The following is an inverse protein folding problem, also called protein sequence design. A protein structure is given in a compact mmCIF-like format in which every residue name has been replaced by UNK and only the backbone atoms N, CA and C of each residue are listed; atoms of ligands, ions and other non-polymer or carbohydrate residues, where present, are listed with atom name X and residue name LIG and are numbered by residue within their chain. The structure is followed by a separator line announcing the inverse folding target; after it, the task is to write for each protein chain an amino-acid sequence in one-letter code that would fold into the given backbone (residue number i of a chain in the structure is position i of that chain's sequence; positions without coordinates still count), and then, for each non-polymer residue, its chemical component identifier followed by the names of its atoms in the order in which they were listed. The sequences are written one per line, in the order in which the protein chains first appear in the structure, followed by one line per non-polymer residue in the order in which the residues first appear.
data_IF_728466229197
#
_entry.id   IF_728466229197
#
_cell.length_a   1.000
_cell.length_b   1.000
_cell.length_c   1.000
_cell.angle_alpha   90.00
_cell.angle_beta   90.00
_cell.angle_gamma   90.00
#
_symmetry.space_group_name_H-M   'P 1'
#
loop_
_entity.id
_entity.type
_entity.pdbx_description
1 polymer ?
#
# COMPACT_ATOMS: atom_id res chain seq x y z
N UNK A 1 6.23 21.55 4.42
CA UNK A 1 7.22 20.40 4.63
C UNK A 1 7.89 20.61 5.38
N UNK A 2 8.92 21.59 6.07
CA UNK A 2 9.29 21.57 7.68
C UNK A 2 8.36 22.21 8.22
N UNK A 3 7.19 22.77 7.78
CA UNK A 3 6.26 23.36 8.25
C UNK A 3 5.08 22.21 8.68
N UNK A 4 5.44 20.90 7.91
CA UNK A 4 4.39 19.50 8.23
C UNK A 4 5.30 18.81 9.38
N UNK A 5 6.11 19.03 9.73
CA UNK A 5 6.68 18.23 10.92
C UNK A 5 6.75 19.01 11.75
N UNK A 6 7.03 18.43 13.32
CA UNK A 6 6.39 18.71 14.38
C UNK A 6 7.90 19.68 14.66
N UNK A 7 7.68 21.04 15.05
CA UNK A 7 8.69 21.84 15.75
C UNK A 7 9.48 20.70 17.15
N UNK A 8 8.94 19.95 17.58
CA UNK A 8 10.26 19.72 18.72
C UNK A 8 10.94 18.47 17.81
N UNK A 9 10.04 17.28 16.91
CA UNK A 9 11.05 16.92 15.85
C UNK A 9 12.11 17.44 15.14
N UNK A 10 11.78 18.55 14.24
CA UNK A 10 12.80 19.08 13.79
C UNK A 10 13.64 19.82 14.68
N UNK A 11 13.80 19.79 16.00
CA UNK A 11 14.42 20.65 16.54
C UNK A 11 15.56 19.48 16.58
N UNK A 12 15.38 18.53 17.09
CA UNK A 12 16.37 16.85 17.26
C UNK A 12 16.90 16.99 16.00
N UNK A 13 16.26 16.98 14.87
CA UNK A 13 16.76 17.03 13.44
C UNK A 13 17.42 18.00 13.20
N UNK A 14 17.49 19.37 13.76
CA UNK A 14 18.61 19.83 13.26
C UNK A 14 19.69 20.18 14.27
N UNK A 15 19.89 19.88 15.34
CA UNK A 15 20.89 19.63 16.81
C UNK A 15 21.28 18.80 16.07
N UNK A 16 20.92 17.31 15.74
CA UNK A 16 22.14 16.23 15.13
C UNK A 16 22.58 16.82 13.88
N UNK A 17 21.86 17.41 13.13
CA UNK A 17 22.54 17.81 11.78
C UNK A 17 23.71 19.07 11.71
N UNK A 18 23.57 19.63 12.87
CA UNK A 18 24.85 21.32 13.41
C UNK A 18 25.58 20.41 14.39
N UNK A 19 25.71 19.44 15.13
CA UNK A 19 26.60 18.48 15.75
C UNK A 19 27.47 17.70 14.91
N UNK A 20 26.86 17.03 13.91
CA UNK A 20 27.52 16.08 13.47
C UNK A 20 28.19 16.66 12.07
N UNK A 21 28.65 15.20 11.99
CA UNK A 21 30.04 15.84 10.53
C UNK A 21 28.95 15.63 9.32
N UNK A 22 29.12 16.49 8.36
CA UNK A 22 28.58 16.42 6.98
C UNK A 22 28.71 15.48 6.42
N UNK A 23 27.49 14.30 6.10
CA UNK A 23 27.23 12.98 5.93
C UNK A 23 25.98 13.13 5.11
N UNK A 24 26.28 12.11 3.88
CA UNK A 24 24.98 11.81 3.17
C UNK A 24 24.33 10.42 3.33
N UNK A 25 23.06 10.81 2.93
CA UNK A 25 22.31 9.63 3.34
C UNK A 25 22.65 8.29 3.25
N UNK A 26 23.56 8.12 2.21
CA UNK A 26 23.95 6.88 1.95
C UNK A 26 25.42 6.48 3.40
N UNK A 27 26.19 7.53 3.71
CA UNK A 27 27.10 7.20 4.21
C UNK A 27 26.64 7.09 5.81
N UNK A 28 25.88 7.89 6.46
CA UNK A 28 24.69 7.55 7.41
C UNK A 28 24.32 5.95 7.62
N UNK A 29 23.60 5.55 6.11
CA UNK A 29 23.25 4.21 6.74
C UNK A 29 24.36 3.05 6.88
N UNK A 30 25.41 3.39 6.18
CA UNK A 30 27.07 1.98 6.55
C UNK A 30 27.41 2.63 7.72
N UNK A 31 27.60 3.80 7.96
CA UNK A 31 28.16 3.59 9.94
C UNK A 31 26.84 3.05 10.46
N UNK A 32 26.05 2.76 10.04
CA UNK A 32 24.80 2.09 11.11
C UNK A 32 25.07 0.72 11.00
N UNK A 33 26.13 0.20 9.93
CA UNK A 33 26.64 -1.43 9.95
C UNK A 33 25.78 -1.70 8.90
N UNK A 34 25.00 -1.28 7.45
CA UNK A 34 24.60 -2.08 6.56
C UNK A 34 25.41 -1.99 5.44
N UNK A 35 25.74 -3.55 4.82
CA UNK A 35 26.92 -3.54 4.44
C UNK A 35 26.56 -3.27 2.94
N UNK A 36 25.24 -3.24 2.39
CA UNK A 36 24.95 -3.01 0.85
C UNK A 36 24.59 -1.90 0.88
N UNK A 37 24.97 -0.90 1.66
CA UNK A 37 24.04 0.68 2.22
C UNK A 37 24.24 1.43 0.49
N UNK A 38 25.20 1.35 -0.34
CA UNK A 38 25.28 2.16 -1.58
C UNK A 38 24.10 1.56 -2.35
N UNK A 39 24.04 0.34 -2.20
CA UNK A 39 22.94 -0.67 -3.29
C UNK A 39 21.79 -0.03 -2.97
N UNK A 40 21.30 -0.07 -1.46
CA UNK A 40 20.36 -0.28 -1.05
C UNK A 40 19.55 0.86 -0.39
N UNK A 41 20.55 2.23 -0.86
CA UNK A 41 20.30 3.29 -0.35
C UNK A 41 18.93 4.08 -0.05
N UNK A 42 17.83 3.75 -1.16
CA UNK A 42 16.63 4.61 -1.26
C UNK A 42 15.61 2.64 -1.18
N UNK A 43 15.99 2.29 -0.08
CA UNK A 43 15.20 1.31 0.50
C UNK A 43 14.41 2.12 1.57
N UNK A 44 13.79 1.70 2.64
CA UNK A 44 13.63 2.02 4.10
C UNK A 44 13.62 1.45 5.15
N UNK A 45 13.95 0.33 5.17
CA UNK A 45 14.66 -0.82 6.24
C UNK A 45 15.92 -2.03 5.38
N UNK A 46 16.86 -2.15 6.92
CA UNK A 46 17.26 -2.72 6.22
C UNK A 46 17.83 -3.42 7.38
N UNK A 47 18.81 -4.95 7.35
CA UNK A 47 19.26 -5.53 8.30
C UNK A 47 20.60 -5.10 8.61
N UNK A 48 21.23 -4.32 9.34
CA UNK A 48 22.53 -4.53 9.58
C UNK A 48 23.52 -5.34 10.27
N UNK A 49 24.55 -5.27 10.26
CA UNK A 49 25.90 -6.16 11.42
C UNK A 49 24.84 -6.86 12.76
N UNK A 50 24.70 -8.37 12.83
CA UNK A 50 24.18 -8.35 14.18
C UNK A 50 22.89 -8.41 14.11
N UNK A 51 22.51 -8.99 13.03
CA UNK A 51 20.93 -8.99 12.77
C UNK A 51 19.88 -7.65 13.27
N UNK A 52 20.44 -6.63 13.86
CA UNK A 52 19.97 -5.10 13.88
C UNK A 52 18.95 -4.76 13.26
N UNK A 53 17.72 -4.46 12.82
CA UNK A 53 17.04 -4.03 12.50
C UNK A 53 17.22 -2.60 12.30
N UNK A 54 17.74 -1.66 10.99
CA UNK A 54 17.63 -0.10 11.06
C UNK A 54 16.45 0.13 9.96
N UNK A 55 15.31 1.08 10.64
CA UNK A 55 14.35 1.38 9.93
C UNK A 55 14.34 3.24 9.66
N UNK A 56 13.99 3.61 8.42
CA UNK A 56 13.54 5.44 8.07
C UNK A 56 12.66 5.42 8.90
N UNK A 57 12.26 6.38 9.35
CA UNK A 57 11.04 7.52 9.93
C UNK A 57 11.13 8.80 9.65
N UNK A 58 9.95 8.27 9.06
CA UNK A 58 9.63 9.94 8.50
C UNK A 58 9.41 10.96 9.15
N UNK A 59 10.01 11.97 9.54
CA UNK A 59 9.59 12.87 10.64
C UNK A 59 8.21 13.57 10.78
N UNK A 60 7.85 13.58 9.22
CA UNK A 60 6.16 13.98 8.77
C UNK A 60 5.59 13.64 9.95
N UNK A 61 5.34 12.28 9.78
CA UNK A 61 4.59 11.60 10.35
C UNK A 61 4.96 11.04 11.99
N UNK A 62 5.51 11.18 12.76
CA UNK A 62 5.65 11.22 13.75
C UNK A 62 5.19 12.29 14.12
N UNK A 63 4.76 11.80 15.26
CA UNK A 63 3.70 12.32 16.62
C UNK A 63 3.76 12.47 18.07
N UNK A 64 3.91 13.39 18.52
CA UNK A 64 4.05 13.59 19.67
C UNK A 64 3.22 13.35 20.89
N UNK A 65 2.88 12.44 21.90
CA UNK A 65 2.51 12.57 22.92
C UNK A 65 1.82 14.10 24.32
N UNK A 66 1.11 14.14 24.58
CA UNK A 66 0.90 14.76 25.94
C UNK A 66 2.00 14.85 26.74
N UNK A 67 2.87 13.75 26.83
CA UNK A 67 3.80 13.62 27.80
C UNK A 67 5.35 13.70 26.91
N UNK A 68 5.47 14.02 25.98
CA UNK A 68 6.32 14.01 25.10
C UNK A 68 6.84 13.56 24.27
N UNK A 69 6.69 11.85 24.29
CA UNK A 69 6.89 10.70 24.00
C UNK A 69 6.71 10.45 22.65
N UNK A 70 7.32 10.13 21.79
CA UNK A 70 7.41 9.99 20.06
C UNK A 70 6.34 8.75 20.17
N UNK A 71 5.94 8.66 18.76
CA UNK A 71 5.51 7.78 18.11
C UNK A 71 5.23 7.87 16.28
N UNK A 72 4.85 6.73 15.82
CA UNK A 72 3.96 6.86 14.14
C UNK A 72 3.45 5.82 13.96
N UNK A 73 2.97 6.05 12.93
CA UNK A 73 1.60 4.75 12.37
C UNK A 73 2.52 4.37 11.45
N UNK A 74 2.77 2.85 10.94
CA UNK A 74 3.41 2.53 9.85
C UNK A 74 2.18 1.49 9.32
N UNK A 75 1.99 1.83 7.95
CA UNK A 75 1.39 0.84 7.09
C UNK A 75 1.91 -0.41 7.08
N UNK A 76 1.38 -1.24 7.12
CA UNK A 76 1.13 -3.37 6.78
C UNK A 76 0.34 -3.36 5.28
N UNK A 77 0.07 -2.33 4.76
CA UNK A 77 -0.71 -2.18 3.35
C UNK A 77 1.07 -2.12 2.65
N UNK A 78 0.79 -3.30 1.72
CA UNK A 78 2.35 -2.89 0.89
C UNK A 78 1.51 -2.70 -0.51
N UNK A 79 0.37 -2.82 -0.84
CA UNK A 79 -0.20 -2.16 -1.89
C UNK A 79 -0.31 -0.33 -2.47
N UNK A 80 -1.08 0.02 -1.29
CA UNK A 80 -0.98 1.39 -1.03
C UNK A 80 0.09 2.36 -0.55
N UNK A 81 -0.39 3.57 -1.30
CA UNK A 81 0.61 4.54 -0.89
C UNK A 81 -0.17 5.40 0.82
N UNK A 82 1.02 5.50 1.58
CA UNK A 82 -0.09 6.74 2.36
C UNK A 82 -0.47 7.99 1.56
N UNK A 83 -1.87 8.42 2.54
CA UNK A 83 -2.70 8.83 1.40
C UNK A 83 -3.19 8.56 -0.18
N UNK A 84 -3.15 6.98 -0.08
CA UNK A 84 -3.86 6.47 -0.85
C UNK A 84 -3.04 6.51 -2.56
N UNK A 85 -3.48 5.46 -3.31
CA UNK A 85 -3.13 4.83 -5.00
C UNK A 85 -2.33 3.66 -4.55
N UNK A 86 -2.26 3.45 -5.73
CA UNK A 86 -1.44 2.02 -5.77
C UNK A 86 0.18 2.57 -5.87
N UNK A 87 0.94 1.53 -5.05
CA UNK A 87 2.44 1.41 -5.40
C UNK A 87 2.66 0.75 -6.76
N UNK A 88 3.88 1.15 -7.27
CA UNK A 88 4.88 0.37 -8.00
C UNK A 88 5.21 -0.73 -7.54
N UNK A 89 5.57 -1.57 -8.85
CA UNK A 89 6.07 -2.83 -8.64
C UNK A 89 7.15 -3.44 -7.11
N UNK A 90 7.95 -1.79 -7.65
CA UNK A 90 9.59 -1.96 -6.93
C UNK A 90 8.94 -1.34 -5.53
N UNK A 91 8.15 -0.18 -5.60
CA UNK A 91 8.04 -0.14 -4.03
C UNK A 91 7.00 -1.13 -3.11
N UNK A 92 6.42 -1.61 -3.59
CA UNK A 92 5.23 -3.40 -3.27
C UNK A 92 5.98 -3.67 -2.70
N UNK A 93 7.51 -4.22 -3.51
CA UNK A 93 8.70 -4.98 -2.79
C UNK A 93 9.56 -4.28 -1.89
N UNK A 94 9.60 -2.97 -1.61
CA UNK A 94 10.54 -2.52 -0.18
C UNK A 94 9.48 -2.26 1.01
N UNK A 95 8.33 -2.03 0.29
CA UNK A 95 6.81 -2.31 1.27
C UNK A 95 7.11 -3.71 2.21
N UNK A 96 6.84 -4.59 1.40
CA UNK A 96 6.94 -6.20 2.08
C UNK A 96 8.27 -6.06 2.95
N UNK A 97 9.66 -6.00 2.69
CA UNK A 97 10.89 -5.93 2.62
C UNK A 97 11.14 -5.26 4.46
N UNK A 98 10.61 -4.50 4.33
CA UNK A 98 10.48 -3.22 5.59
C UNK A 98 9.18 -3.84 6.75
N UNK A 99 8.15 -4.12 6.19
CA UNK A 99 7.18 -5.16 7.02
C UNK A 99 7.88 -6.20 7.58
N UNK A 100 8.09 -7.09 6.55
CA UNK A 100 9.22 -8.53 7.31
C UNK A 100 10.25 -7.53 8.07
N UNK A 101 10.86 -7.11 8.10
CA UNK A 101 11.93 -6.51 8.85
C UNK A 101 11.63 -6.15 9.95
N UNK A 102 10.04 -4.75 10.33
CA UNK A 102 9.86 -4.38 11.65
C UNK A 102 9.12 -5.53 12.26
N UNK A 103 8.61 -6.73 11.45
CA UNK A 103 7.73 -8.01 12.14
C UNK A 103 8.90 -8.75 12.69
N UNK A 104 9.78 -8.99 12.04
CA UNK A 104 11.07 -9.58 12.49
C UNK A 104 11.73 -9.12 14.13
N UNK A 105 11.70 -7.27 13.71
CA UNK A 105 12.10 -6.77 15.07
C UNK A 105 11.26 -6.86 16.60
N UNK A 106 10.22 -7.09 16.09
CA UNK A 106 8.82 -7.30 16.95
C UNK A 106 8.56 -8.22 17.64
N UNK A 107 8.59 -9.57 16.90
CA UNK A 107 8.60 -11.29 16.95
C UNK A 107 9.80 -11.75 17.79
N UNK A 108 11.16 -10.97 17.78
CA UNK A 108 12.52 -11.09 18.47
C UNK A 108 12.63 -10.54 19.86
N UNK A 109 11.29 -9.25 20.05
CA UNK A 109 11.04 -8.68 21.51
C UNK A 109 12.67 -7.37 21.33
N UNK A 110 13.13 -7.42 19.94
CA UNK A 110 13.83 -6.34 20.28
C UNK A 110 13.88 -5.61 19.46
N UNK A 111 14.09 -4.21 19.87
CA UNK A 111 13.85 -2.85 19.09
C UNK A 111 14.72 -3.09 17.94
N UNK A 112 14.50 -1.45 16.96
CA UNK A 112 15.00 -1.30 15.77
C UNK A 112 15.56 0.11 16.13
N UNK A 113 16.87 0.39 15.19
CA UNK A 113 17.45 1.42 15.19
C UNK A 113 17.01 2.57 14.12
N UNK A 114 16.70 3.84 14.26
CA UNK A 114 16.25 4.21 13.43
C UNK A 114 17.01 5.36 12.64
N UNK A 115 16.64 6.00 11.37
CA UNK A 115 17.31 7.15 11.29
C UNK A 115 15.93 8.11 10.76
N UNK A 116 15.68 9.38 11.27
CA UNK A 116 14.95 10.24 10.73
C UNK A 116 14.86 10.80 9.28
N UNK A 117 14.07 10.97 8.86
CA UNK A 117 13.99 11.67 7.13
C UNK A 117 13.27 12.70 7.35
N UNK A 118 13.73 13.80 6.64
CA UNK A 118 12.88 14.53 5.97
C UNK A 118 12.97 14.42 4.49
N UNK A 119 12.08 15.16 3.99
CA UNK A 119 11.94 15.69 2.33
C UNK A 119 12.00 16.30 1.73
N UNK A 120 12.53 16.74 0.42
CA UNK A 120 12.05 17.61 -0.48
C UNK A 120 10.90 17.75 -1.30
N UNK A 121 10.23 16.74 -0.95
CA UNK A 121 8.72 16.30 -2.22
C UNK A 121 8.33 16.20 -0.85
N UNK A 122 6.41 16.09 -1.22
CA UNK A 122 5.55 15.02 -0.38
C UNK A 122 6.24 14.05 -0.19
N UNK A 123 5.65 13.29 0.74
CA UNK A 123 5.90 11.56 0.97
C UNK A 123 4.99 10.89 -0.32
N UNK A 124 3.81 11.00 -0.74
CA UNK A 124 3.15 10.45 -1.82
C UNK A 124 4.25 10.50 -3.25
N UNK A 125 4.72 11.70 -3.32
CA UNK A 125 5.45 11.89 -4.33
C UNK A 125 7.03 10.98 -4.18
N UNK A 126 7.48 10.80 -3.70
CA UNK A 126 8.91 9.51 -3.18
C UNK A 126 8.40 8.46 -3.80
N UNK A 127 7.40 7.89 -3.54
CA UNK A 127 7.10 6.35 -4.10
C UNK A 127 6.15 6.85 -5.15
N UNK A 128 6.40 7.82 -5.90
CA UNK A 128 6.31 7.91 -7.60
C UNK A 128 7.10 7.89 -8.13
N UNK A 129 8.39 8.95 -7.95
CA UNK A 129 9.69 9.61 -8.85
C UNK A 129 10.78 8.99 -8.18
N UNK A 130 11.31 8.59 -9.24
CA UNK A 130 12.66 7.92 -8.72
C UNK A 130 13.83 9.10 -8.82
N UNK A 131 13.54 10.09 -9.02
CA UNK A 131 14.41 11.35 -8.98
C UNK A 131 13.69 11.82 -7.69
N UNK A 132 12.63 11.74 -7.14
CA UNK A 132 12.90 12.27 -5.40
C UNK A 132 13.71 12.36 -4.33
N UNK A 133 14.18 13.27 -4.24
CA UNK A 133 15.55 13.70 -3.05
C UNK A 133 14.75 13.46 -2.06
N UNK A 134 15.24 12.62 -1.04
CA UNK A 134 15.34 12.85 0.02
C UNK A 134 16.50 14.31 0.42
N UNK A 135 15.58 14.83 1.93
CA UNK A 135 16.09 16.41 2.03
C UNK A 135 17.55 15.69 2.99
N UNK A 136 17.27 15.10 3.99
CA UNK A 136 17.95 14.70 4.99
C UNK A 136 17.91 13.07 5.92
N UNK A 137 18.47 12.64 6.17
CA UNK A 137 18.93 11.72 7.03
C UNK A 137 19.76 11.77 8.33
N UNK A 138 18.95 11.42 9.81
CA UNK A 138 19.99 11.68 10.67
C UNK A 138 19.64 10.26 11.27
N UNK A 139 20.81 10.01 12.12
CA UNK A 139 20.56 8.90 12.88
C UNK A 139 19.78 9.16 14.24
N UNK A 140 18.92 8.32 14.65
CA UNK A 140 18.33 8.71 16.08
C UNK A 140 19.00 7.72 17.01
N UNK A 141 19.26 8.42 18.53
CA UNK A 141 20.16 7.35 19.41
C UNK A 141 19.10 6.92 20.31
N UNK A 142 17.68 7.12 20.02
CA UNK A 142 16.85 6.51 21.26
C UNK A 142 16.25 5.13 20.60
N UNK A 143 16.47 4.26 21.03
CA UNK A 143 15.61 2.95 20.35
C UNK A 143 14.50 3.33 19.88
N UNK A 144 14.02 2.34 19.37
CA UNK A 144 12.69 2.10 18.35
C UNK A 144 12.12 1.19 19.10
N UNK A 145 10.62 0.78 19.10
CA UNK A 145 9.85 -0.37 19.27
C UNK A 145 9.10 -0.66 18.30
N UNK A 146 8.72 -2.29 17.85
CA UNK A 146 7.14 -1.95 18.17
C UNK A 146 6.24 -2.33 18.60
N UNK A 147 5.56 -0.94 19.04
CA UNK A 147 4.43 -1.54 20.26
C UNK A 147 3.03 -2.13 19.93
N UNK A 148 2.51 -2.04 18.63
CA UNK A 148 1.68 -2.69 18.36
C UNK A 148 1.13 -2.96 16.76
N UNK A 149 0.86 -4.28 16.39
CA UNK A 149 0.57 -4.67 15.53
C UNK A 149 -1.02 -5.05 14.94
N UNK A 150 -1.94 -4.60 14.28
CA UNK A 150 -3.04 -4.74 13.77
C UNK A 150 -3.56 -5.13 12.62
N UNK A 151 -3.17 -6.79 12.50
CA UNK A 151 -2.74 -6.62 11.16
C UNK A 151 -4.53 -6.49 10.44
N UNK A 152 -5.60 -6.63 10.74
CA UNK A 152 -7.12 -6.41 9.73
C UNK A 152 -7.27 -5.09 9.68
N UNK A 153 -6.89 -4.17 10.81
CA UNK A 153 -6.33 -2.69 10.27
C UNK A 153 -5.07 -2.42 9.56
N UNK A 154 -4.48 -2.88 9.08
CA UNK A 154 -3.01 -2.93 8.43
C UNK A 154 -2.21 -1.78 9.28
N UNK A 155 -2.46 -1.87 10.20
CA UNK A 155 -1.59 -0.96 10.76
C UNK A 155 -0.50 -1.41 12.24
N UNK A 156 0.79 -0.51 11.84
CA UNK A 156 1.66 -0.71 13.28
C UNK A 156 1.85 0.30 14.05
N UNK A 157 2.01 0.17 15.33
CA UNK A 157 2.28 1.73 15.98
C UNK A 157 3.60 1.49 16.97
N UNK A 158 4.74 2.34 16.14
CA UNK A 158 6.40 2.44 16.27
C UNK A 158 6.26 3.31 17.38
N UNK A 159 7.51 3.37 18.67
CA UNK A 159 7.53 3.57 19.48
C UNK A 159 8.91 4.28 19.56
N UNK A 160 8.92 5.18 20.46
CA UNK A 160 10.46 5.20 20.36
C UNK A 160 10.58 5.81 21.92
N UNK A 161 11.75 4.99 22.28
CA UNK A 161 12.14 4.90 23.47
C UNK A 161 12.09 2.85 24.22
N UNK A 162 13.05 2.50 25.46
CA UNK A 162 12.39 1.64 25.76
C UNK A 162 11.42 1.36 26.40
N UNK A 163 10.60 2.12 26.94
CA UNK A 163 10.12 1.91 27.77
C UNK A 163 8.64 1.50 27.42
N UNK A 164 7.76 0.29 27.81
CA UNK A 164 6.69 0.35 27.52
C UNK A 164 5.20 0.99 27.47
N UNK A 165 4.88 1.68 26.46
CA UNK A 165 3.59 2.29 26.43
C UNK A 165 2.72 2.49 25.18
N UNK A 166 1.57 3.04 25.35
CA UNK A 166 0.76 2.78 24.29
C UNK A 166 0.32 4.31 24.21
N UNK A 167 -0.14 4.86 22.96
CA UNK A 167 -0.69 6.53 22.33
C UNK A 167 -1.69 6.08 23.11
N UNK A 168 -2.88 6.90 23.93
CA UNK A 168 -4.12 7.04 23.64
C UNK A 168 -4.63 6.82 22.15
N UNK A 169 -6.39 6.63 22.55
CA UNK A 169 -6.96 6.78 21.34
C UNK A 169 -7.01 7.87 20.38
N UNK A 170 -7.52 9.14 20.86
CA UNK A 170 -7.01 10.45 20.56
C UNK A 170 -6.05 11.05 19.93
N UNK A 171 -4.60 10.33 20.31
CA UNK A 171 -3.12 10.34 20.06
C UNK A 171 -3.00 9.68 18.31
N UNK A 172 -3.60 8.41 18.53
CA UNK A 172 -4.01 7.59 17.17
C UNK A 172 -5.03 8.48 16.25
N UNK A 173 -6.18 8.69 16.81
CA UNK A 173 -6.59 9.42 15.99
C UNK A 173 -6.14 10.63 14.90
N UNK A 174 -5.52 11.24 15.85
CA UNK A 174 -4.57 12.54 15.23
C UNK A 174 -3.14 12.55 14.05
N UNK A 175 -3.04 11.02 14.71
CA UNK A 175 -1.91 10.54 13.97
C UNK A 175 -2.17 10.05 12.97
N UNK A 176 -3.34 9.50 12.76
CA UNK A 176 -4.25 8.92 11.58
C UNK A 176 -4.20 9.92 10.50
N UNK A 177 -4.62 11.09 11.18
CA UNK A 177 -4.97 12.60 9.89
C UNK A 177 -3.92 12.93 9.50
N UNK A 178 -2.89 12.72 9.49
CA UNK A 178 -1.45 13.02 9.06
C UNK A 178 -1.42 11.83 7.97
N UNK A 179 -2.10 11.35 7.57
CA UNK A 179 -1.96 10.38 6.71
C UNK A 179 -0.60 9.59 6.33
N UNK A 180 0.01 9.30 7.15
CA UNK A 180 0.84 8.15 7.25
C UNK A 180 0.64 6.70 6.90
N UNK A 181 -0.60 6.35 6.92
CA UNK A 181 -1.72 4.85 6.73
C UNK A 181 -2.43 5.37 5.91
N UNK A 182 -2.49 4.45 4.52
CA UNK A 182 -3.75 4.62 3.35
C UNK A 182 -5.16 4.20 4.61
N UNK A 183 -5.60 6.06 4.20
CA UNK A 183 -6.84 5.79 4.84
C UNK A 183 -7.93 4.71 3.64
N UNK A 184 -8.27 4.01 4.86
CA UNK A 184 -9.33 2.51 3.99
C UNK A 184 -10.12 3.47 3.75
N UNK A 185 -10.50 3.05 1.73
CA UNK A 185 -11.61 4.02 1.44
C UNK A 185 -12.73 3.81 2.55
N UNK A 186 -13.71 4.43 2.52
CA UNK A 186 -14.73 4.16 3.85
C UNK A 186 -15.33 2.52 3.42
N UNK A 187 -15.31 1.92 4.33
CA UNK A 187 -16.12 0.40 4.09
C UNK A 187 -17.68 1.11 4.21
N UNK A 188 -17.92 1.96 3.11
CA UNK A 188 -19.75 1.65 2.83
C UNK A 188 -20.00 0.90 3.79
N UNK A 189 -20.84 1.25 4.40
CA UNK A 189 -21.81 -0.07 5.45
C UNK A 189 -22.16 -0.93 4.74
N UNK A 190 -21.84 -2.34 4.91
CA UNK A 190 -21.95 -3.38 4.41
C UNK A 190 -23.67 -3.36 4.41
N UNK A 191 -24.13 -2.95 4.46
CA UNK A 191 -25.93 -2.52 4.83
C UNK A 191 -26.62 -2.41 3.49
N UNK A 192 -25.70 -1.54 2.66
CA UNK A 192 -26.42 -1.04 1.65
C UNK A 192 -25.42 -1.06 0.18
N UNK A 193 -24.52 -2.17 0.10
CA UNK A 193 -23.89 -2.18 -0.99
C UNK A 193 -24.73 -3.15 -2.28
N UNK A 194 -25.47 -2.68 -3.26
CA UNK A 194 -25.98 -3.11 -4.81
C UNK A 194 -25.04 -4.20 -5.43
N UNK A 195 -25.45 -5.01 -6.12
CA UNK A 195 -24.67 -5.25 -7.01
C UNK A 195 -24.19 -4.66 -8.21
N UNK A 196 -24.99 -3.73 -8.47
CA UNK A 196 -24.47 -2.18 -9.23
C UNK A 196 -22.97 -1.59 -8.99
N UNK A 197 -23.07 -1.55 -7.57
CA UNK A 197 -22.29 -0.63 -6.82
C UNK A 197 -21.06 -1.65 -6.65
N UNK A 198 -21.00 -3.13 -6.40
CA UNK A 198 -19.95 -3.71 -6.67
C UNK A 198 -19.28 -4.21 -8.19
N UNK A 199 -20.05 -4.50 -9.05
CA UNK A 199 -19.86 -4.00 -10.48
C UNK A 199 -18.99 -3.10 -11.16
N UNK A 200 -19.80 -2.08 -10.30
CA UNK A 200 -18.87 -0.52 -10.58
C UNK A 200 -17.69 -0.40 -10.06
N UNK A 201 -17.32 -1.27 -8.82
CA UNK A 201 -16.13 -0.69 -8.28
C UNK A 201 -15.11 -2.03 -8.36
N UNK A 202 -15.61 -3.40 -9.04
CA UNK A 202 -14.93 -4.29 -10.02
C UNK A 202 -14.28 -3.80 -11.24
N UNK A 203 -15.05 -2.97 -12.17
CA UNK A 203 -14.92 -2.10 -13.50
C UNK A 203 -14.02 -1.60 -13.25
N UNK A 204 -13.81 -0.58 -11.83
CA UNK A 204 -12.97 0.53 -11.90
C UNK A 204 -11.74 -0.23 -11.03
N UNK A 205 -11.44 -1.16 -10.36
CA UNK A 205 -10.02 -2.00 -9.96
C UNK A 205 -9.44 -2.57 -11.22
N UNK A 206 -10.28 -2.89 -12.31
CA UNK A 206 -9.85 -3.37 -12.91
C UNK A 206 -8.89 -2.49 -14.00
N UNK A 207 -9.85 -1.60 -14.43
CA UNK A 207 -9.41 -0.53 -15.20
C UNK A 207 -7.71 -0.26 -14.53
N UNK A 208 -8.07 0.29 -13.47
CA UNK A 208 -6.75 1.05 -12.52
C UNK A 208 -5.76 -0.33 -13.10
N UNK A 209 -6.08 -1.19 -12.71
CA UNK A 209 -4.98 -2.69 -12.87
C UNK A 209 -4.37 -2.72 -14.11
N UNK A 210 -5.08 -2.37 -15.22
CA UNK A 210 -4.52 -2.57 -16.68
C UNK A 210 -3.56 -1.38 -17.00
N UNK A 211 -4.32 -0.20 -16.77
CA UNK A 211 -3.57 1.08 -16.53
C UNK A 211 -1.97 1.40 -15.78
N UNK A 212 -2.23 0.33 -14.99
CA UNK A 212 -1.03 -0.10 -14.16
C UNK A 212 0.32 -0.47 -14.85
N UNK A 213 -0.33 -1.45 -15.66
CA UNK A 213 0.79 -1.76 -16.87
C UNK A 213 1.33 -1.63 -18.02
N UNK A 214 0.32 -0.29 -17.89
CA UNK A 214 0.65 0.64 -19.33
C UNK A 214 -0.33 0.24 -20.18
N UNK A 215 -0.95 -0.57 -20.07
CA UNK A 215 -2.40 -0.71 -21.21
C UNK A 215 -3.13 0.00 -20.75
N UNK A 216 -3.81 0.25 -22.38
CA UNK A 216 -5.47 0.95 -22.36
C UNK A 216 -6.90 0.29 -21.91
N UNK A 217 -7.07 0.20 -20.98
CA UNK A 217 -8.21 0.06 -20.29
C UNK A 217 -9.99 0.27 -20.40
N UNK A 218 -10.54 0.42 -21.86
CA UNK A 218 -11.73 1.27 -21.90
C UNK A 218 -13.36 0.64 -21.37
N UNK A 219 -13.68 0.99 -20.87
CA UNK A 219 -15.30 0.69 -20.61
C UNK A 219 -16.03 1.04 -21.48
N UNK A 220 -16.67 -0.15 -21.97
CA UNK A 220 -17.92 -0.52 -23.00
C UNK A 220 -19.32 -0.25 -22.46
N UNK A 221 -20.10 1.22 -22.43
CA UNK A 221 -20.94 1.19 -22.28
C UNK A 221 -22.46 0.45 -23.10
N UNK A 222 -22.13 -0.51 -24.01
CA UNK A 222 -23.26 -1.26 -25.00
C UNK A 222 -23.58 -2.00 -24.38
N UNK A 223 -24.74 -1.92 -24.18
CA UNK A 223 -25.85 -3.14 -24.01
C UNK A 223 -25.53 -4.78 -24.75
N UNK A 224 -25.64 -4.43 -25.83
CA UNK A 224 -25.52 -5.71 -26.38
C UNK A 224 -24.01 -6.47 -26.84
N UNK A 225 -22.61 -5.47 -26.23
CA UNK A 225 -21.68 -6.27 -26.00
C UNK A 225 -21.62 -7.35 -25.08
N UNK A 226 -21.17 -8.45 -25.14
CA UNK A 226 -20.88 -9.50 -24.32
C UNK A 226 -19.81 -8.98 -23.24
N UNK A 227 -19.32 -8.01 -23.23
CA UNK A 227 -18.15 -7.69 -21.89
C UNK A 227 -18.06 -6.45 -22.19
N UNK A 228 -17.59 -5.77 -20.22
CA UNK A 228 -17.53 -4.55 -20.12
C UNK A 228 -16.30 -3.89 -20.34
N UNK A 229 -15.22 -4.45 -20.55
CA UNK A 229 -13.71 -3.43 -20.85
C UNK A 229 -13.08 -4.29 -21.92
N UNK A 230 -12.67 -3.33 -22.93
CA UNK A 230 -11.55 -3.95 -23.76
C UNK A 230 -10.40 -3.30 -23.59
N UNK A 231 -9.63 -3.90 -23.26
CA UNK A 231 -7.81 -3.73 -23.11
C UNK A 231 -7.20 -3.63 -24.44
N UNK A 232 -6.60 -2.45 -24.87
CA UNK A 232 -5.61 -2.60 -25.82
C UNK A 232 -4.25 -2.34 -25.58
N UNK A 233 -2.90 -2.91 -26.24
CA UNK A 233 -1.90 -2.31 -26.16
C UNK A 233 -1.39 -0.97 -26.70
N UNK A 234 -0.18 -0.09 -26.19
CA UNK A 234 -0.06 0.82 -26.96
C UNK A 234 0.04 1.10 -28.10
N UNK A 235 0.07 -0.04 -29.47
CA UNK A 235 -0.64 0.25 -30.55
C UNK A 235 -1.56 0.04 -30.72
N UNK A 236 -2.81 0.32 -29.90
CA UNK A 236 -4.18 -0.19 -30.51
C UNK A 236 -4.33 -1.33 -30.32
N UNK A 237 -3.87 -2.44 -30.48
CA UNK A 237 -4.41 -3.89 -30.79
C UNK A 237 -5.39 -4.49 -29.82
N UNK A 238 -6.23 -4.89 -29.50
CA UNK A 238 -7.20 -5.79 -28.47
C UNK A 238 -6.58 -6.75 -27.81
N UNK A 239 -6.35 -6.92 -26.88
CA UNK A 239 -5.43 -7.62 -26.47
C UNK A 239 -6.32 -8.66 -25.11
N UNK A 240 -7.30 -7.94 -24.72
CA UNK A 240 -8.64 -8.69 -24.15
C UNK A 240 -9.77 -8.36 -23.89
N UNK A 241 -10.78 -8.70 -24.29
CA UNK A 241 -12.01 -8.88 -23.86
C UNK A 241 -12.84 -8.93 -22.48
N UNK A 242 -13.08 -7.88 -21.55
CA UNK A 242 -13.34 -8.76 -20.29
C UNK A 242 -15.03 -8.16 -19.97
N UNK A 243 -15.84 -9.75 -19.58
CA UNK A 243 -16.81 -9.60 -18.90
C UNK A 243 -16.53 -9.69 -17.59
N UNK A 244 -16.90 -8.80 -17.18
CA UNK A 244 -16.78 -8.55 -14.92
C UNK A 244 -17.94 -8.67 -14.36
N UNK A 245 -17.20 -9.30 -13.44
CA UNK A 245 -18.28 -9.64 -12.18
C UNK A 245 -16.96 -9.21 -10.67
N UNK A 246 -18.15 -9.17 -9.73
CA UNK A 246 -17.49 -8.76 -8.47
C UNK A 246 -18.71 -9.12 -7.55
N UNK A 247 -17.73 -9.45 -6.67
CA UNK A 247 -18.85 -10.09 -5.12
C UNK A 247 -17.72 -9.58 -3.97
N UNK A 248 -18.27 -8.86 -2.89
CA UNK A 248 -18.17 -8.12 -1.63
C UNK A 248 -19.47 -8.80 -0.42
N UNK A 249 -19.14 -8.34 0.37
CA UNK A 249 -19.74 -8.76 1.80
C UNK A 249 -20.66 -10.09 1.30
N UNK A 250 -22.08 -9.36 1.57
CA UNK A 250 -23.35 -10.00 1.18
C UNK A 250 -23.70 -10.82 -0.32
N UNK A 251 -22.87 -9.83 -1.05
CA UNK A 251 -23.04 -10.77 -2.69
C UNK A 251 -21.89 -11.53 -3.03
N UNK A 252 -22.33 -12.53 -2.80
CA UNK A 252 -21.53 -13.96 -3.06
C UNK A 252 -21.77 -14.21 -4.93
N UNK A 253 -22.34 -14.14 -5.31
CA UNK A 253 -23.15 -14.82 -6.57
C UNK A 253 -23.03 -13.95 -7.38
N UNK A 254 -23.04 -14.89 -8.76
CA UNK A 254 -23.55 -13.39 -10.01
C UNK A 254 -23.42 -14.15 -11.39
N UNK A 255 -24.63 -13.79 -12.22
CA UNK A 255 -24.97 -14.88 -13.28
C UNK A 255 -24.14 -14.23 -14.39
N UNK A 256 -23.59 -14.99 -15.62
CA UNK A 256 -23.59 -14.77 -16.95
C UNK A 256 -24.92 -14.61 -17.61
N UNK A 257 -24.94 -12.93 -18.40
CA UNK A 257 -25.93 -12.91 -19.80
C UNK A 257 -26.03 -14.05 -20.86
N UNK A 258 -27.28 -14.11 -21.48
CA UNK A 258 -27.05 -14.80 -22.92
C UNK A 258 -25.67 -14.17 -23.69
N UNK A 259 -25.48 -12.67 -24.04
CA UNK A 259 -24.76 -12.06 -24.64
C UNK A 259 -23.27 -12.31 -24.17
N UNK A 260 -23.05 -12.60 -22.83
CA UNK A 260 -21.92 -12.87 -22.30
C UNK A 260 -22.06 -14.25 -22.89
N UNK A 261 -22.18 -15.52 -22.27
CA UNK A 261 -22.33 -16.84 -22.84
C UNK A 261 -21.98 -16.97 -24.00
N UNK A 262 -22.69 -16.19 -24.96
CA UNK A 262 -22.17 -16.18 -26.60
C UNK A 262 -20.59 -15.72 -26.82
N UNK A 263 -20.41 -14.57 -26.15
CA UNK A 263 -19.01 -14.17 -26.65
C UNK A 263 -17.94 -14.97 -26.20
N UNK A 264 -18.54 -15.88 -24.90
CA UNK A 264 -17.46 -16.54 -24.16
C UNK A 264 -17.55 -17.77 -25.38
N UNK A 265 -18.58 -18.68 -25.66
CA UNK A 265 -18.51 -19.63 -26.85
C UNK A 265 -17.28 -19.18 -28.34
N UNK A 266 -16.86 -17.76 -28.46
CA UNK A 266 -16.35 -17.33 -29.79
C UNK A 266 -14.84 -17.36 -29.30
N UNK A 267 -14.83 -17.62 -27.93
CA UNK A 267 -13.53 -17.57 -27.72
C UNK A 267 -12.22 -16.01 -27.42
N UNK A 268 -11.00 -16.27 -27.80
CA UNK A 268 -9.99 -15.36 -27.75
C UNK A 268 -10.12 -14.00 -28.62
N UNK A 269 -10.43 -12.90 -28.30
CA UNK A 269 -9.75 -12.01 -27.02
C UNK A 269 -10.69 -12.38 -25.77
N UNK A 270 -11.73 -13.16 -25.12
CA UNK A 270 -12.45 -12.94 -24.64
C UNK A 270 -12.57 -14.06 -23.06
N UNK A 271 -12.76 -12.95 -22.15
CA UNK A 271 -12.24 -13.97 -20.42
C UNK A 271 -13.43 -13.00 -19.50
N UNK A 272 -13.74 -14.12 -18.49
CA UNK A 272 -14.83 -13.86 -17.53
C UNK A 272 -13.35 -13.10 -16.55
N UNK A 273 -13.79 -11.99 -16.00
CA UNK A 273 -12.97 -11.52 -14.74
C UNK A 273 -13.44 -11.40 -13.99
N UNK A 274 -13.29 -11.85 -12.49
CA UNK A 274 -14.24 -12.43 -11.51
C UNK A 274 -13.12 -11.55 -10.43
N UNK A 275 -13.40 -10.16 -9.53
CA UNK A 275 -12.70 -9.37 -8.79
C UNK A 275 -13.25 -9.61 -7.11
N UNK A 276 -12.98 -10.62 -6.52
CA UNK A 276 -13.39 -11.01 -5.18
C UNK A 276 -12.88 -9.74 -4.27
N UNK A 277 -14.13 -9.35 -3.45
CA UNK A 277 -14.04 -8.12 -1.91
C UNK A 277 -13.89 -7.14 -3.10
N UNK A 278 -14.59 -7.08 -4.01
CA UNK A 278 -14.45 -5.47 -5.14
C UNK A 278 -14.32 -4.32 -4.60
N UNK A 279 -15.27 -4.25 -3.23
CA UNK A 279 -15.54 -2.81 -2.48
C UNK A 279 -14.49 -3.21 -1.88
N UNK A 280 -13.76 -4.17 -1.19
CA UNK A 280 -13.05 -4.06 0.15
C UNK A 280 -11.50 -3.91 0.08
N UNK A 281 -10.70 -3.85 1.06
CA UNK A 281 -9.37 -3.50 0.99
C UNK A 281 -8.84 -4.76 0.61
N UNK A 282 -9.34 -6.23 0.43
CA UNK A 282 -8.63 -7.33 0.02
C UNK A 282 -8.52 -7.44 -1.44
N UNK A 283 -9.28 -6.85 -1.94
CA UNK A 283 -9.77 -6.53 -3.62
C UNK A 283 -9.09 -7.93 -4.55
N UNK A 284 -8.61 -8.79 -5.38
CA UNK A 284 -8.35 -9.39 -5.74
C UNK A 284 -9.18 -10.10 -6.80
N UNK A 285 -8.53 -10.12 -8.23
CA UNK A 285 -8.67 -10.54 -9.74
C UNK A 285 -8.35 -12.08 -10.18
N UNK A 286 -9.30 -12.79 -10.92
CA UNK A 286 -8.98 -14.17 -11.63
C UNK A 286 -9.46 -13.75 -12.63
N UNK A 287 -8.60 -13.98 -13.96
CA UNK A 287 -8.82 -14.23 -15.27
C UNK A 287 -9.59 -15.88 -15.62
N UNK A 288 -10.33 -15.90 -16.30
CA UNK A 288 -11.23 -17.28 -16.91
C UNK A 288 -11.27 -17.43 -18.13
N UNK A 289 -10.51 -18.22 -18.50
CA UNK A 289 -10.39 -18.33 -20.13
C UNK A 289 -12.65 -19.30 -20.47
N UNK A 290 -13.05 -19.23 -21.68
CA UNK A 290 -14.24 -19.80 -21.77
C UNK A 290 -14.74 -21.31 -21.17
N UNK A 291 -13.44 -22.22 -21.30
CA UNK A 291 -13.02 -23.58 -20.75
C UNK A 291 -13.33 -23.66 -19.15
N UNK A 292 -12.87 -22.70 -18.50
CA UNK A 292 -13.32 -22.32 -17.24
C UNK A 292 -14.12 -21.54 -16.58
N UNK A 293 -14.40 -21.35 -17.31
CA UNK A 293 -15.82 -20.14 -16.32
C UNK A 293 -16.39 -21.50 -15.22
N UNK A 294 -17.19 -22.40 -15.41
CA UNK A 294 -17.87 -22.86 -14.30
C UNK A 294 -17.27 -23.48 -13.36
N UNK A 295 -15.32 -23.38 -12.83
CA UNK A 295 -14.71 -23.27 -12.21
C UNK A 295 -14.39 -21.75 -11.40
N UNK A 296 -15.52 -20.48 -12.08
CA UNK A 296 -15.35 -19.02 -11.04
C UNK A 296 -16.25 -19.31 -9.74
N UNK A 297 -15.94 -18.88 -8.42
CA UNK A 297 -16.03 -18.88 -7.22
C UNK A 297 -17.54 -17.95 -7.40
N UNK A 298 -18.93 -17.93 -7.07
CA UNK A 298 -19.96 -17.55 -7.04
C UNK A 298 -20.73 -17.59 -8.22
N UNK A 299 -19.69 -18.10 -9.29
CA UNK A 299 -21.33 -18.93 -10.29
C UNK A 299 -22.41 -19.49 -10.11
N UNK A 300 -23.47 -18.28 -10.36
CA UNK A 300 -24.64 -19.06 -9.96
C UNK A 300 -25.14 -20.14 -11.19
N UNK A 301 -25.82 -21.26 -11.14
CA UNK A 301 -26.44 -22.13 -11.93
C UNK A 301 -27.38 -21.61 -12.80
N UNK A 302 -27.42 -22.60 -14.32
CA UNK A 302 -28.41 -21.67 -14.74
C UNK A 302 -29.71 -22.38 -14.18
N UNK A 303 -30.28 -21.17 -14.42
CA UNK A 303 -32.11 -22.08 -13.57
C UNK A 303 -32.67 -21.83 -15.20
N UNK A 304 -33.41 -22.86 -15.22
CA UNK A 304 -34.07 -23.72 -16.58
C UNK A 304 -35.57 -22.82 -16.34
#
# INVERSE_FOLDING_TARGET
MEQEVDPAVLAVINEKRLMGDKRTPVEIIAKMGVFDARQKASDQAWLATGDTVIATVWAEFVSIDATGRWFCLESLDPQLRPGGGERSALHIQRAKDRIQLLKRSRDSGQGFRAVLQTNRVAIAGLETDKAAKVSMRVPDDQPWQVGSWDADRKVAVLLRGAEAWEPSEADMAAAWSRGSVPVAPPVAALDDVSPESVRAAAIDYLTRHFAGYGYKANVVDDPQSGYDIEVTDKKGATLLKLAVKGTAGNITGFSLSAQERADALRGDPWRLAVVSDAIGPAAQHKLYKPAEIDQAPGLEPLLD
#
